data_IF_751300027382
#
_entry.id   IF_751300027382
#
_cell.length_a   1.000
_cell.length_b   1.000
_cell.length_c   1.000
_cell.angle_alpha   90.00
_cell.angle_beta   90.00
_cell.angle_gamma   90.00
#
_symmetry.space_group_name_H-M   'P 1'
#
loop_
_entity.id
_entity.type
_entity.pdbx_description
1 polymer ?
#
# COMPACT_ATOMS: atom_id res chain seq x y z
N UNK A 1 -39.24 9.75 17.12
CA UNK A 1 -37.38 10.69 17.12
C UNK A 1 -36.35 9.10 16.74
N UNK A 2 -36.13 8.55 16.34
CA UNK A 2 -35.05 7.25 15.70
C UNK A 2 -33.85 7.68 15.74
N UNK A 3 -32.91 7.68 16.91
CA UNK A 3 -31.84 8.16 16.39
C UNK A 3 -30.93 6.93 15.68
N UNK A 4 -30.91 7.67 14.59
CA UNK A 4 -29.54 6.53 13.45
C UNK A 4 -28.70 6.45 14.39
N UNK A 5 -27.74 5.47 14.58
CA UNK A 5 -26.92 4.92 15.16
C UNK A 5 -25.48 5.44 13.88
N UNK A 6 -24.71 6.38 14.42
CA UNK A 6 -23.45 7.03 13.48
C UNK A 6 -22.89 5.67 13.17
N UNK A 7 -22.59 5.08 12.15
CA UNK A 7 -21.99 3.95 11.76
C UNK A 7 -20.49 4.37 11.45
N UNK A 8 -19.82 4.32 12.52
CA UNK A 8 -18.18 4.46 12.89
C UNK A 8 -17.81 3.41 11.68
N UNK A 9 -17.14 3.81 10.38
CA UNK A 9 -16.44 2.96 9.49
C UNK A 9 -15.11 3.74 9.67
N UNK A 10 -14.48 1.95 10.58
CA UNK A 10 -13.31 2.06 10.86
C UNK A 10 -12.57 2.00 9.56
N UNK A 11 -11.87 3.47 9.19
CA UNK A 11 -10.73 3.59 7.86
C UNK A 11 -9.60 2.62 8.01
N UNK A 12 -9.78 1.93 7.14
CA UNK A 12 -9.01 0.70 6.83
C UNK A 12 -7.44 1.63 6.63
N UNK A 13 -6.60 0.60 7.60
CA UNK A 13 -4.96 1.16 7.19
C UNK A 13 -4.85 1.18 6.23
N UNK A 14 -3.85 2.79 5.87
CA UNK A 14 -3.70 3.06 4.59
C UNK A 14 -2.84 3.85 4.46
N UNK A 15 -2.02 4.26 3.39
CA UNK A 15 -1.18 4.99 3.30
C UNK A 15 -0.26 5.29 1.81
N UNK A 16 1.16 5.99 1.65
CA UNK A 16 1.32 5.98 0.72
C UNK A 16 2.73 5.40 0.41
N UNK A 17 3.22 5.08 -0.75
CA UNK A 17 5.16 4.97 -0.81
C UNK A 17 4.95 5.37 -1.83
N UNK A 18 6.50 5.74 -2.13
CA UNK A 18 6.99 5.77 -3.60
C UNK A 18 8.06 4.44 -4.07
N UNK A 19 8.18 3.97 -5.15
CA UNK A 19 8.99 3.23 -6.14
C UNK A 19 10.53 3.96 -5.99
N UNK A 20 11.03 3.04 -5.94
CA UNK A 20 12.54 3.43 -6.13
C UNK A 20 13.35 3.18 -7.97
N UNK A 21 12.60 2.63 -8.63
CA UNK A 21 13.05 2.05 -9.76
C UNK A 21 14.11 0.98 -9.87
N UNK A 22 14.59 0.62 -8.57
CA UNK A 22 15.94 -0.42 -8.34
C UNK A 22 15.31 -1.48 -7.66
N UNK A 23 15.37 -1.48 -6.71
CA UNK A 23 15.24 -2.42 -5.78
C UNK A 23 13.45 -2.34 -4.91
N UNK A 24 13.36 -3.32 -4.41
CA UNK A 24 12.18 -3.44 -3.04
C UNK A 24 12.36 -2.34 -2.13
N UNK A 25 11.47 -1.56 -1.90
CA UNK A 25 10.96 -0.74 -1.01
C UNK A 25 10.42 -1.51 -0.15
N UNK A 26 10.60 -1.12 1.25
CA UNK A 26 10.04 -2.08 2.76
C UNK A 26 9.09 -0.36 2.41
N UNK A 27 7.84 -0.48 2.98
CA UNK A 27 6.57 0.30 3.80
C UNK A 27 6.12 -0.34 5.21
N UNK A 28 6.40 0.10 5.97
CA UNK A 28 6.28 0.30 7.34
C UNK A 28 4.69 0.79 7.86
N UNK A 29 4.19 -0.51 8.26
CA UNK A 29 2.86 -0.40 8.81
C UNK A 29 2.87 -1.78 9.68
N UNK A 30 2.71 -1.37 10.66
CA UNK A 30 2.08 -2.25 11.86
C UNK A 30 0.82 -3.25 12.09
N UNK A 31 0.02 -2.54 10.96
CA UNK A 31 -1.43 -3.18 10.79
C UNK A 31 -1.24 -4.26 9.66
N UNK A 32 0.12 -4.84 9.57
CA UNK A 32 -0.04 -5.91 8.23
C UNK A 32 -0.03 -7.04 9.45
N UNK A 33 -0.83 -7.67 8.19
CA UNK A 33 -1.13 -9.24 8.99
C UNK A 33 -0.43 -10.34 7.83
N UNK A 34 -0.22 -11.08 8.35
CA UNK A 34 0.11 -12.76 7.07
C UNK A 34 -0.48 -12.33 5.51
N UNK A 35 -1.92 -12.45 6.42
CA UNK A 35 -3.20 -12.73 5.87
C UNK A 35 -4.07 -11.48 5.40
N UNK A 36 -3.42 -9.94 5.03
CA UNK A 36 -3.45 -9.18 4.74
C UNK A 36 -4.13 -8.99 3.30
N UNK A 37 -4.69 -8.09 2.77
CA UNK A 37 -5.02 -7.79 1.32
C UNK A 37 -4.11 -6.89 0.99
N UNK A 38 -3.23 -6.44 0.54
CA UNK A 38 -3.01 -5.22 0.13
C UNK A 38 -2.91 -4.63 -1.38
N UNK A 39 -4.08 -3.57 -1.66
CA UNK A 39 -4.52 -3.07 -2.30
C UNK A 39 -3.67 -1.60 -2.90
N UNK A 40 -3.34 -1.59 -4.27
CA UNK A 40 -2.11 -0.88 -4.47
C UNK A 40 -2.49 0.16 -5.85
N UNK A 41 -2.55 1.36 -5.89
CA UNK A 41 -3.51 2.44 -6.82
C UNK A 41 -1.95 3.37 -6.92
N UNK A 42 -1.93 3.63 -8.10
CA UNK A 42 -1.02 4.83 -8.90
C UNK A 42 -1.69 6.32 -8.41
N UNK A 43 -0.99 6.92 -7.59
CA UNK A 43 -1.31 8.28 -7.38
C UNK A 43 -0.67 9.70 -8.06
N UNK A 44 0.54 9.79 -8.31
CA UNK A 44 1.78 10.08 -9.15
C UNK A 44 2.58 9.51 -9.84
N UNK A 45 2.59 9.62 -11.27
CA UNK A 45 3.55 8.86 -12.26
C UNK A 45 4.86 9.88 -11.93
N UNK A 46 5.81 9.27 -11.86
CA UNK A 46 7.02 9.44 -11.80
C UNK A 46 7.99 8.43 -12.81
N UNK A 47 8.54 8.49 -13.39
CA UNK A 47 9.87 7.68 -14.30
C UNK A 47 9.26 7.26 -15.11
N UNK A 48 9.31 5.43 -14.99
CA UNK A 48 8.78 4.41 -16.34
C UNK A 48 7.76 3.58 -15.29
N UNK A 49 6.46 4.32 -15.81
CA UNK A 49 5.12 3.25 -14.93
C UNK A 49 5.44 2.21 -16.14
N UNK A 50 5.24 0.92 -15.49
CA UNK A 50 4.80 -0.25 -16.30
C UNK A 50 3.88 -1.05 -15.59
N UNK A 51 4.27 -2.51 -15.28
CA UNK A 51 2.77 -3.25 -14.28
C UNK A 51 2.74 -2.92 -13.18
N UNK A 52 1.46 -2.72 -12.41
CA UNK A 52 1.47 -1.91 -10.78
C UNK A 52 2.31 -2.85 -10.22
N UNK A 53 2.96 -2.51 -8.94
CA UNK A 53 3.93 -2.83 -7.95
C UNK A 53 3.75 -3.87 -7.52
N UNK A 54 4.26 -4.99 -7.42
CA UNK A 54 4.07 -6.37 -6.53
C UNK A 54 4.84 -6.26 -5.32
N UNK A 55 3.78 -7.15 -4.53
CA UNK A 55 4.20 -7.09 -3.02
C UNK A 55 5.08 -8.41 -2.97
N UNK A 56 6.31 -8.03 -2.34
CA UNK A 56 7.86 -9.35 -2.50
C UNK A 56 7.61 -10.08 -1.20
N UNK A 57 7.01 -9.29 -0.51
CA UNK A 57 7.09 -9.86 1.21
C UNK A 57 5.85 -9.31 2.06
N UNK A 58 5.82 -9.99 3.04
CA UNK A 58 4.60 -9.20 3.96
C UNK A 58 5.12 -9.85 5.29
N UNK A 59 5.44 -8.94 6.59
CA UNK A 59 5.98 -9.38 7.99
C UNK A 59 4.72 -9.06 8.61
N UNK A 60 4.31 -10.19 9.97
CA UNK A 60 3.28 -9.39 10.40
C UNK A 60 3.64 -8.39 11.80
N UNK A 61 2.89 -7.08 11.94
CA UNK A 61 3.31 -6.33 13.01
C UNK A 61 4.19 -5.75 12.53
N UNK A 62 4.41 -5.39 10.51
CA UNK A 62 6.06 -4.67 11.05
C UNK A 62 5.57 -3.88 9.74
N UNK A 63 4.87 -4.60 8.16
CA UNK A 63 5.14 -4.11 7.22
C UNK A 63 5.17 -4.99 5.94
N UNK A 64 5.22 -4.30 4.58
CA UNK A 64 5.52 -5.38 3.68
C UNK A 64 6.65 -5.08 2.49
N UNK A 65 7.19 -5.51 1.57
CA UNK A 65 8.25 -4.86 0.65
C UNK A 65 7.37 -4.93 -0.69
N UNK A 66 7.63 -3.93 -1.35
CA UNK A 66 6.76 -4.14 -2.68
C UNK A 66 7.94 -3.36 -3.70
N UNK A 67 8.14 -4.16 -5.02
CA UNK A 67 8.79 -3.32 -6.15
C UNK A 67 8.18 -3.24 -7.60
N UNK A 68 7.90 -1.93 -8.25
CA UNK A 68 7.37 -1.70 -9.56
C UNK A 68 8.36 -2.12 -10.29
N UNK A 69 8.61 -1.71 -11.61
CA UNK A 69 9.06 -1.60 -13.04
C UNK A 69 10.34 -0.83 -12.68
N UNK A 70 11.38 -1.58 -13.22
CA UNK A 70 12.86 -0.46 -13.49
C UNK A 70 12.39 0.79 -13.96
N UNK A 71 12.95 1.54 -13.41
CA UNK A 71 12.97 3.24 -13.84
C UNK A 71 11.45 3.77 -13.21
N UNK A 72 10.63 3.04 -12.50
CA UNK A 72 9.45 3.65 -11.76
C UNK A 72 9.48 4.13 -10.24
N UNK A 73 9.34 5.47 -10.77
CA UNK A 73 9.82 6.81 -9.94
C UNK A 73 8.53 6.99 -9.20
N UNK A 74 7.14 6.38 -9.08
CA UNK A 74 6.01 7.08 -9.34
C UNK A 74 5.85 6.77 -7.79
N UNK A 75 4.92 7.68 -7.12
CA UNK A 75 4.08 7.93 -5.96
C UNK A 75 2.66 6.49 -5.66
N UNK A 76 2.46 5.77 -5.08
CA UNK A 76 1.31 4.84 -4.97
C UNK A 76 0.95 5.13 -3.85
N UNK A 77 -0.56 4.53 -3.70
CA UNK A 77 -1.60 4.79 -1.96
C UNK A 77 -1.81 3.16 -2.16
N UNK A 78 -1.67 2.90 -0.65
CA UNK A 78 -2.32 1.31 -0.31
C UNK A 78 -3.19 1.89 0.82
N UNK A 79 -3.82 -0.13 0.53
CA UNK A 79 -4.94 -0.20 1.93
C UNK A 79 -4.75 -1.56 2.12
N UNK A 80 -4.86 -1.44 3.47
CA UNK A 80 -5.04 -2.68 4.05
C UNK A 80 -6.02 -3.33 4.44
N UNK A 81 -6.82 -4.59 4.38
CA UNK A 81 -7.93 -5.09 4.12
C UNK A 81 -7.71 -6.64 4.90
#
# INVERSE_FOLDING_TARGET
MRASKERDYDIAPSGTFVCNGTTAVTVANDEVKLESHILITLNTVGGTVGALPAIKTKTAGTGFTVAGTASDTSTYNYVIL
#
